data_IF_857409014270
#
_entry.id   IF_857409014270
#
_cell.length_a   1.000
_cell.length_b   1.000
_cell.length_c   1.000
_cell.angle_alpha   90.00
_cell.angle_beta   90.00
_cell.angle_gamma   90.00
#
_symmetry.space_group_name_H-M   'P 1'
#
loop_
_entity.id
_entity.type
_entity.pdbx_description
1 polymer ?
#
# COMPACT_ATOMS: atom_id res chain seq x y z
N UNK A 1 -8.22 43.45 -15.35
CA UNK A 1 -9.27 42.38 -14.94
C UNK A 1 -8.52 40.91 -15.61
N UNK A 2 -8.07 40.59 -14.33
CA UNK A 2 -7.03 39.26 -14.23
C UNK A 2 -8.31 38.25 -13.98
N UNK A 3 -8.19 37.36 -15.24
CA UNK A 3 -9.37 36.05 -15.29
C UNK A 3 -8.60 34.87 -14.51
N UNK A 4 -8.90 34.93 -12.92
CA UNK A 4 -8.80 33.59 -12.26
C UNK A 4 -9.45 32.11 -12.38
N UNK A 5 -8.52 31.69 -13.41
CA UNK A 5 -8.74 30.52 -14.00
C UNK A 5 -8.86 29.34 -12.36
N UNK A 6 -10.52 28.82 -11.80
CA UNK A 6 -10.19 28.21 -11.16
C UNK A 6 -9.71 26.87 -11.48
N UNK A 7 -8.90 26.47 -11.23
CA UNK A 7 -8.29 24.56 -11.38
C UNK A 7 -9.50 23.85 -10.62
N UNK A 8 -10.54 23.50 -11.51
CA UNK A 8 -11.70 22.66 -11.01
C UNK A 8 -10.77 21.00 -10.28
N UNK A 9 -10.26 20.81 -9.30
CA UNK A 9 -10.07 19.81 -8.84
C UNK A 9 -11.32 18.68 -8.64
N UNK A 10 -11.59 18.32 -9.91
CA UNK A 10 -12.35 17.14 -10.26
C UNK A 10 -11.34 16.11 -10.22
N UNK A 11 -10.45 15.05 -8.70
CA UNK A 11 -10.29 14.11 -8.18
C UNK A 11 -10.59 13.43 -9.24
N UNK A 12 -9.96 12.57 -10.35
CA UNK A 12 -9.83 11.44 -11.18
C UNK A 12 -9.97 9.97 -10.13
N UNK A 13 -10.15 9.92 -9.02
CA UNK A 13 -10.09 9.14 -8.11
C UNK A 13 -10.73 8.65 -7.50
N UNK A 14 -11.62 7.70 -7.51
CA UNK A 14 -12.97 7.24 -7.11
C UNK A 14 -13.27 7.54 -5.24
N UNK A 15 -14.38 7.85 -5.20
CA UNK A 15 -14.78 8.26 -3.85
C UNK A 15 -15.03 6.82 -2.87
N UNK A 16 -14.46 6.96 -1.60
CA UNK A 16 -14.61 5.86 -0.70
C UNK A 16 -15.98 5.06 -0.91
N UNK A 17 -17.01 5.54 -1.95
CA UNK A 17 -17.90 4.53 -1.72
C UNK A 17 -18.10 3.98 -3.80
N UNK A 18 -17.02 4.77 -4.45
CA UNK A 18 -16.72 3.87 -5.79
C UNK A 18 -15.63 2.86 -5.54
N UNK A 19 -15.08 2.54 -4.18
CA UNK A 19 -14.31 1.82 -4.09
C UNK A 19 -14.75 0.26 -3.54
N UNK A 20 -16.32 0.50 -3.58
CA UNK A 20 -16.88 -0.55 -2.60
C UNK A 20 -17.84 -1.32 -3.48
N UNK A 21 -17.78 -1.11 -5.05
CA UNK A 21 -18.21 -1.61 -6.00
C UNK A 21 -17.30 -3.18 -6.29
N UNK A 22 -18.11 -3.86 -6.19
CA UNK A 22 -16.63 -4.78 -6.03
C UNK A 22 -17.32 -5.46 -7.81
N UNK A 23 -15.83 -5.75 -8.60
CA UNK A 23 -16.13 -6.03 -9.96
C UNK A 23 -15.32 -7.13 -10.17
N UNK A 24 -15.47 -8.41 -10.29
CA UNK A 24 -15.18 -10.06 -9.90
C UNK A 24 -13.86 -10.45 -10.15
N UNK A 25 -12.98 -9.50 -11.07
CA UNK A 25 -11.66 -10.10 -10.83
C UNK A 25 -9.87 -9.10 -10.76
N UNK A 26 -10.41 -8.29 -10.22
CA UNK A 26 -9.49 -7.78 -10.64
C UNK A 26 -8.66 -6.74 -9.37
N UNK A 27 -9.48 -7.04 -8.23
CA UNK A 27 -9.51 -6.43 -6.95
C UNK A 27 -8.20 -7.02 -6.36
N UNK A 28 -7.71 -7.65 -6.75
CA UNK A 28 -6.15 -8.04 -5.51
C UNK A 28 -5.20 -7.19 -6.33
N UNK A 29 -5.13 -6.94 -7.30
CA UNK A 29 -3.70 -5.70 -7.42
C UNK A 29 -4.33 -4.44 -7.36
N UNK A 30 -5.93 -4.27 -6.71
CA UNK A 30 -5.95 -2.98 -6.50
C UNK A 30 -6.17 -2.68 -4.67
N UNK A 31 -5.64 -3.75 -3.88
CA UNK A 31 -5.58 -3.33 -2.64
C UNK A 31 -4.20 -3.04 -2.10
N UNK A 32 -2.99 -3.77 -2.70
CA UNK A 32 -1.85 -3.16 -2.55
C UNK A 32 -1.38 -1.45 -2.98
N UNK A 33 -2.35 -1.30 -4.15
CA UNK A 33 -2.05 -0.13 -4.70
C UNK A 33 -2.73 0.86 -3.95
N UNK A 34 -3.78 0.32 -3.57
CA UNK A 34 -4.63 1.71 -2.40
C UNK A 34 -3.82 1.83 -1.31
N UNK A 35 -2.67 1.33 -0.46
CA UNK A 35 -2.37 1.51 0.73
C UNK A 35 -1.39 2.91 0.31
N UNK A 36 -0.45 3.05 -1.01
CA UNK A 36 -0.07 4.31 -1.11
C UNK A 36 -0.56 5.09 -1.74
N UNK A 37 -1.82 5.12 -2.64
CA UNK A 37 -2.62 5.83 -2.99
C UNK A 37 -3.74 6.88 -1.84
N UNK A 38 -3.87 6.00 -0.87
CA UNK A 38 -4.48 6.34 0.55
C UNK A 38 -3.86 7.23 1.54
N UNK A 39 -2.83 7.33 1.85
CA UNK A 39 -1.83 7.92 2.25
C UNK A 39 -1.46 8.71 1.93
N UNK A 40 -1.47 9.09 0.13
CA UNK A 40 -1.05 10.64 -0.56
C UNK A 40 -2.25 11.10 -0.13
N UNK A 41 -3.52 10.44 -0.62
CA UNK A 41 -4.96 11.24 -0.32
C UNK A 41 -5.22 11.85 1.17
N UNK A 42 -4.78 11.15 1.87
CA UNK A 42 -4.65 11.60 3.06
C UNK A 42 -4.37 12.40 4.05
N UNK A 43 -2.76 12.82 3.33
CA UNK A 43 -1.80 14.05 3.36
C UNK A 43 -2.45 14.82 2.74
N UNK A 44 -2.76 14.78 0.95
CA UNK A 44 -3.72 15.93 0.82
C UNK A 44 -4.85 16.85 1.67
N UNK A 45 -5.87 15.58 1.73
CA UNK A 45 -6.88 16.43 2.49
C UNK A 45 -6.77 16.82 3.47
N UNK A 46 -5.32 15.91 4.45
CA UNK A 46 -4.95 16.96 5.86
C UNK A 46 -4.47 17.96 5.80
N UNK A 47 -3.98 18.32 4.65
CA UNK A 47 -2.97 19.31 4.89
C UNK A 47 -3.82 20.63 3.87
N UNK A 48 -4.51 21.17 2.73
CA UNK A 48 -4.71 21.45 2.54
C UNK A 48 -4.10 23.21 2.08
N UNK A 49 -2.89 22.86 2.69
CA UNK A 49 -2.00 24.16 2.56
C UNK A 49 -1.05 24.40 1.21
N UNK A 50 -1.30 25.95 1.20
CA UNK A 50 -0.20 26.34 0.05
C UNK A 50 1.53 26.12 0.78
N UNK A 51 1.95 26.06 -0.02
CA UNK A 51 3.41 26.36 -0.13
C UNK A 51 3.80 27.78 0.08
N UNK A 52 4.78 28.23 0.60
CA UNK A 52 5.13 29.65 0.81
C UNK A 52 5.27 30.29 -1.04
N UNK A 53 5.68 29.75 -2.05
CA UNK A 53 5.32 29.96 -3.19
C UNK A 53 3.40 29.98 -3.79
N UNK A 54 2.94 29.56 -3.37
CA UNK A 54 1.42 29.43 -3.62
C UNK A 54 1.16 28.30 -4.25
N UNK A 55 2.07 27.27 -4.05
CA UNK A 55 1.83 25.85 -4.76
C UNK A 55 0.99 24.88 -3.79
N UNK A 56 0.41 24.06 -4.13
CA UNK A 56 -0.38 22.88 -3.39
C UNK A 56 0.55 22.59 -2.94
N UNK A 57 0.85 21.66 -1.32
CA UNK A 57 1.62 21.40 -0.58
C UNK A 57 1.49 20.14 -0.41
N UNK A 58 2.15 19.04 -1.18
CA UNK A 58 2.11 17.52 -1.73
C UNK A 58 3.37 16.99 -0.91
N UNK A 59 3.27 16.84 0.22
CA UNK A 59 4.39 16.13 1.19
C UNK A 59 4.74 14.77 0.62
N UNK A 60 3.96 13.85 -0.03
CA UNK A 60 4.04 12.54 -0.35
C UNK A 60 3.58 12.50 -1.72
N UNK A 61 4.23 12.03 -2.42
CA UNK A 61 3.78 12.02 -3.90
C UNK A 61 3.74 9.96 -4.42
N UNK A 62 2.97 9.80 -5.30
CA UNK A 62 2.94 8.14 -5.41
C UNK A 62 2.88 8.21 -7.09
N UNK A 63 3.69 7.09 -7.82
CA UNK A 63 3.49 6.94 -9.18
C UNK A 63 3.94 5.09 -8.78
N UNK A 64 3.09 4.35 -9.54
CA UNK A 64 3.26 3.22 -9.99
C UNK A 64 3.66 2.73 -11.30
N UNK A 65 4.66 2.03 -11.56
CA UNK A 65 5.27 1.53 -12.87
C UNK A 65 4.43 0.89 -13.56
N UNK A 66 4.83 0.57 -15.30
CA UNK A 66 4.25 -0.12 -15.82
C UNK A 66 5.47 -1.23 -16.25
N UNK A 67 4.80 -2.05 -16.99
CA UNK A 67 5.84 -3.34 -17.29
C UNK A 67 7.06 -2.19 -18.37
N UNK A 68 8.47 -2.56 -18.39
CA UNK A 68 9.25 -1.81 -19.73
C UNK A 68 9.39 -0.42 -19.23
N UNK A 69 8.65 0.19 -17.97
CA UNK A 69 8.99 0.95 -17.98
C UNK A 69 10.49 2.31 -18.04
N UNK A 70 10.81 3.23 -19.17
CA UNK A 70 11.79 3.46 -18.78
C UNK A 70 12.13 4.64 -18.34
N UNK A 71 13.30 5.10 -17.73
CA UNK A 71 13.53 6.69 -17.32
C UNK A 71 12.93 7.55 -17.88
N UNK A 72 12.33 8.26 -19.20
CA UNK A 72 11.77 9.19 -20.23
C UNK A 72 10.26 8.63 -19.25
N UNK A 73 9.64 7.31 -19.55
CA UNK A 73 8.21 7.10 -18.83
C UNK A 73 8.08 6.90 -17.26
N UNK A 74 9.39 6.59 -16.27
CA UNK A 74 9.13 7.59 -15.01
C UNK A 74 8.91 8.74 -14.66
N UNK A 75 9.90 9.53 -15.37
CA UNK A 75 10.11 10.91 -15.28
C UNK A 75 8.60 11.64 -15.67
N UNK A 76 8.23 10.97 -17.13
CA UNK A 76 6.58 11.03 -17.36
C UNK A 76 5.35 10.74 -16.22
N UNK A 77 5.39 9.74 -15.57
CA UNK A 77 4.58 9.41 -14.76
C UNK A 77 4.69 10.02 -13.50
N UNK A 78 5.87 10.66 -13.10
CA UNK A 78 6.10 11.82 -11.52
C UNK A 78 5.20 13.24 -12.33
N UNK A 79 6.22 13.26 -13.54
CA UNK A 79 5.63 14.54 -13.98
C UNK A 79 3.95 14.91 -14.14
N UNK A 80 2.91 13.61 -14.67
CA UNK A 80 1.74 13.53 -14.84
C UNK A 80 0.88 13.27 -13.19
N UNK A 81 1.80 12.74 -12.36
CA UNK A 81 1.35 12.96 -11.13
C UNK A 81 0.95 13.99 -10.57
N UNK A 82 1.91 15.28 -10.86
CA UNK A 82 1.62 17.17 -10.71
C UNK A 82 0.88 17.27 -11.30
N UNK A 83 0.12 16.43 -12.16
CA UNK A 83 -0.84 17.44 -13.52
C UNK A 83 0.17 18.10 -14.54
N UNK A 84 1.58 18.14 -14.48
CA UNK A 84 2.16 19.10 -15.33
C UNK A 84 1.89 19.48 -16.77
N UNK A 85 1.33 20.12 -17.51
CA UNK A 85 1.02 20.19 -18.77
C UNK A 85 1.91 19.65 -19.57
N UNK A 86 3.07 19.74 -19.43
CA UNK A 86 3.94 19.55 -20.62
C UNK A 86 4.66 17.57 -19.74
N UNK A 87 4.05 16.57 -19.03
CA UNK A 87 4.18 15.65 -18.81
C UNK A 87 4.98 14.85 -19.37
N UNK A 88 4.45 14.67 -20.96
CA UNK A 88 4.67 13.98 -22.12
C UNK A 88 5.45 14.23 -22.98
N UNK A 89 5.85 15.49 -23.18
CA UNK A 89 6.75 16.21 -23.53
C UNK A 89 8.08 16.71 -23.95
N UNK A 90 8.42 16.30 -25.14
CA UNK A 90 10.60 16.39 -24.65
C UNK A 90 10.86 15.35 -24.68
N UNK A 91 12.54 15.47 -24.39
CA UNK A 91 13.05 14.28 -24.28
C UNK A 91 13.02 13.91 -22.78
N UNK A 92 14.04 12.85 -22.42
CA UNK A 92 14.00 12.84 -20.69
C UNK A 92 14.80 13.00 -19.91
N UNK A 93 15.57 14.33 -20.35
CA UNK A 93 15.73 14.82 -19.51
C UNK A 93 15.41 16.16 -19.40
N UNK A 94 14.72 16.68 -20.38
CA UNK A 94 13.80 17.51 -20.14
C UNK A 94 12.84 17.23 -18.80
N UNK A 95 11.80 16.40 -19.30
CA UNK A 95 10.72 15.79 -18.51
C UNK A 95 11.39 15.31 -17.17
N UNK A 96 12.39 14.55 -17.20
CA UNK A 96 13.24 14.58 -15.66
C UNK A 96 13.43 15.50 -14.90
N UNK A 97 13.68 17.01 -15.64
CA UNK A 97 13.54 18.40 -14.81
C UNK A 97 12.41 18.42 -14.26
N UNK A 98 11.46 18.90 -15.14
CA UNK A 98 10.11 19.35 -14.87
C UNK A 98 9.66 18.38 -13.78
N UNK A 99 9.62 16.74 -13.01
CA UNK A 99 8.95 16.06 -12.13
C UNK A 99 10.30 16.37 -11.32
N UNK A 100 11.48 16.37 -11.27
CA UNK A 100 12.18 17.39 -10.69
C UNK A 100 11.48 18.88 -9.85
N UNK A 101 11.55 19.71 -10.59
CA UNK A 101 10.65 20.76 -10.35
C UNK A 101 9.45 20.71 -9.55
N UNK A 102 8.69 20.05 -10.00
CA UNK A 102 7.07 19.77 -9.19
C UNK A 102 7.46 19.16 -8.13
N UNK A 103 8.40 18.19 -7.83
CA UNK A 103 8.47 17.85 -6.24
C UNK A 103 9.12 18.58 -5.70
N UNK A 104 10.05 19.90 -6.31
CA UNK A 104 10.17 20.81 -4.87
C UNK A 104 9.91 22.25 -4.70
N UNK A 105 8.70 22.30 -5.90
CA UNK A 105 7.99 23.50 -5.66
C UNK A 105 6.71 23.13 -4.97
N UNK A 106 6.11 21.71 -4.73
CA UNK A 106 5.59 21.53 -4.19
C UNK A 106 5.77 20.77 -2.45
N UNK A 107 6.93 21.15 -2.05
CA UNK A 107 7.35 20.77 -1.19
C UNK A 107 7.38 18.77 -0.91
N UNK A 108 7.48 18.04 -1.51
CA UNK A 108 7.26 16.87 -1.79
C UNK A 108 8.48 16.25 -0.99
N UNK A 109 8.58 15.89 0.01
CA UNK A 109 9.47 14.78 1.08
C UNK A 109 9.62 13.52 0.58
N UNK A 110 8.26 12.68 0.66
CA UNK A 110 8.61 11.13 0.29
C UNK A 110 8.14 10.87 -1.24
N UNK A 111 8.81 10.33 -1.82
CA UNK A 111 8.08 9.69 -3.28
C UNK A 111 8.50 8.43 -2.85
N UNK A 112 6.79 8.07 -3.10
CA UNK A 112 6.54 6.48 -2.99
C UNK A 112 6.56 6.17 -4.79
N UNK A 113 7.17 4.73 -4.92
CA UNK A 113 7.63 4.70 -6.38
C UNK A 113 6.98 2.65 -6.38
N UNK A 114 5.72 2.34 -6.71
CA UNK A 114 5.31 1.41 -6.76
C UNK A 114 5.18 0.59 -8.08
N UNK A 115 5.32 -0.74 -7.89
CA UNK A 115 5.62 -1.77 -8.71
C UNK A 115 7.39 -2.02 -9.36
N UNK A 116 8.18 -1.10 -8.44
CA UNK A 116 9.52 -1.67 -9.04
C UNK A 116 9.67 -3.11 -8.94
N UNK A 117 9.39 -3.80 -9.50
CA UNK A 117 9.68 -5.07 -9.95
C UNK A 117 9.18 -5.71 -11.20
N UNK A 118 8.59 -4.76 -11.74
CA UNK A 118 8.56 -4.88 -13.29
C UNK A 118 9.71 -3.98 -13.93
N UNK A 119 10.63 -3.58 -13.53
CA UNK A 119 11.80 -3.07 -14.13
C UNK A 119 12.68 -4.32 -14.00
N UNK A 120 13.61 -4.36 -15.20
CA UNK A 120 14.49 -5.32 -15.41
C UNK A 120 15.38 -5.16 -15.19
N UNK A 121 15.76 -5.20 -13.84
CA UNK A 121 17.15 -3.90 -13.30
C UNK A 121 18.68 -4.94 -13.47
N UNK A 122 18.77 -5.87 -14.00
CA UNK A 122 19.97 -6.39 -14.99
C UNK A 122 20.10 -5.92 -15.87
N UNK A 123 18.84 -5.21 -17.26
CA UNK A 123 19.59 -4.89 -17.99
C UNK A 123 20.08 -3.49 -19.02
N UNK A 124 19.91 -2.72 -19.42
CA UNK A 124 20.98 -1.22 -19.64
C UNK A 124 20.00 -0.57 -19.43
N UNK A 125 18.42 -0.92 -19.79
CA UNK A 125 17.42 0.31 -19.11
C UNK A 125 17.04 0.44 -17.79
N UNK A 126 17.26 -0.85 -17.37
CA UNK A 126 17.05 -1.20 -15.70
C UNK A 126 17.84 -0.08 -14.69
N UNK A 127 18.98 -0.56 -15.79
CA UNK A 127 20.67 -0.08 -14.74
C UNK A 127 20.41 1.75 -14.94
N UNK A 128 19.93 2.30 -16.14
CA UNK A 128 19.83 3.78 -16.53
C UNK A 128 18.66 4.35 -14.91
N UNK A 129 17.57 3.62 -15.21
CA UNK A 129 16.75 3.77 -14.21
C UNK A 129 17.00 4.00 -12.80
N UNK A 130 17.75 2.61 -12.18
CA UNK A 130 18.19 2.43 -10.64
C UNK A 130 19.22 3.26 -10.63
N UNK A 131 20.20 4.29 -11.86
CA UNK A 131 21.10 5.72 -11.61
C UNK A 131 19.92 6.66 -11.45
N UNK A 132 18.76 6.79 -12.31
CA UNK A 132 18.08 8.04 -12.30
C UNK A 132 17.69 8.30 -10.74
N UNK A 133 17.43 6.97 -10.39
CA UNK A 133 16.70 7.14 -8.81
C UNK A 133 18.29 7.63 -7.75
N UNK A 134 19.24 7.10 -8.45
CA UNK A 134 20.60 7.68 -7.53
C UNK A 134 20.57 9.12 -7.84
N UNK A 135 20.57 9.47 -8.72
CA UNK A 135 20.70 11.00 -8.84
C UNK A 135 19.55 11.97 -8.33
N UNK A 136 17.89 11.55 -8.46
CA UNK A 136 17.19 12.06 -7.92
C UNK A 136 17.42 12.16 -6.12
N UNK A 137 17.24 10.77 -5.69
CA UNK A 137 17.84 10.92 -4.39
C UNK A 137 19.21 11.83 -3.53
N UNK A 138 19.89 12.23 -4.77
CA UNK A 138 21.47 12.76 -3.91
C UNK A 138 20.85 14.18 -4.58
N UNK A 139 20.13 14.48 -5.26
CA UNK A 139 20.35 15.67 -5.80
C UNK A 139 19.65 16.98 -5.55
N UNK A 140 18.32 16.05 -4.64
CA UNK A 140 17.13 16.40 -4.87
C UNK A 140 16.51 15.69 -2.77
N UNK A 141 15.78 17.07 -1.73
CA UNK A 141 15.47 16.47 -0.61
C UNK A 141 14.49 15.92 -0.17
N UNK A 142 14.12 14.61 -1.25
CA UNK A 142 13.22 14.03 -1.01
C UNK A 142 13.92 12.30 -0.66
N UNK A 143 12.81 11.55 0.04
CA UNK A 143 13.11 10.67 0.77
C UNK A 143 12.50 9.62 -0.42
N UNK A 144 13.03 8.83 -1.19
CA UNK A 144 12.59 7.40 -2.44
C UNK A 144 12.38 6.34 -1.69
N UNK A 145 10.79 6.19 -1.76
CA UNK A 145 10.58 4.60 -1.43
C UNK A 145 10.68 3.34 -2.85
N UNK A 146 11.18 2.73 -2.50
CA UNK A 146 10.70 1.41 -3.71
C UNK A 146 9.90 0.53 -3.02
N UNK A 147 8.74 0.54 -3.66
CA UNK A 147 7.70 -1.06 -3.18
C UNK A 147 7.70 -2.21 -4.34
N UNK A 148 7.76 -3.38 -4.26
CA UNK A 148 7.73 -4.34 -5.17
C UNK A 148 8.17 -5.63 -4.58
N UNK A 149 7.73 -6.45 -5.52
CA UNK A 149 8.34 -7.62 -4.98
C UNK A 149 9.30 -8.43 -5.36
N UNK A 150 9.99 -9.12 -4.46
CA UNK A 150 11.56 -10.02 -4.71
C UNK A 150 12.20 -9.25 -4.80
N UNK A 151 12.41 -7.48 -4.82
CA UNK A 151 13.74 -6.42 -5.19
C UNK A 151 15.00 -6.93 -5.23
N UNK A 152 15.26 -7.64 -3.75
CA UNK A 152 16.86 -8.17 -3.93
C UNK A 152 16.74 -9.50 -4.82
N UNK A 153 16.24 -10.38 -5.19
CA UNK A 153 16.66 -11.39 -6.46
C UNK A 153 16.13 -10.55 -8.02
N UNK A 154 15.80 -9.63 -7.99
CA UNK A 154 15.49 -8.63 -9.35
C UNK A 154 16.46 -8.01 -9.45
N UNK A 155 17.59 -7.85 -8.68
CA UNK A 155 19.21 -7.11 -8.85
C UNK A 155 19.42 -5.39 -8.48
N UNK A 156 18.51 -5.19 -7.36
CA UNK A 156 18.31 -4.04 -6.61
C UNK A 156 19.70 -3.72 -6.03
N UNK A 157 19.85 -4.61 -5.76
CA UNK A 157 21.35 -4.37 -4.55
C UNK A 157 22.18 -5.30 -5.02
N UNK A 158 22.43 -5.55 -6.34
CA UNK A 158 23.56 -6.18 -7.31
C UNK A 158 24.59 -5.43 -7.60
N UNK A 159 24.59 -4.21 -6.94
CA UNK A 159 25.57 -3.13 -7.26
C UNK A 159 25.94 -2.56 -5.43
N UNK A 160 27.20 -2.51 -5.35
CA UNK A 160 27.67 -2.21 -3.62
C UNK A 160 27.52 -1.10 -3.67
N UNK A 161 27.67 0.26 -4.18
CA UNK A 161 27.17 1.19 -4.10
C UNK A 161 25.59 1.71 -4.36
N UNK A 162 25.16 1.05 -4.89
CA UNK A 162 23.31 1.09 -4.74
C UNK A 162 22.98 0.23 -3.43
N UNK A 163 23.48 -0.79 -2.97
CA UNK A 163 23.52 -1.53 -1.78
C UNK A 163 23.53 -0.75 -0.86
N UNK A 164 24.37 0.14 -0.49
CA UNK A 164 24.81 1.26 0.29
C UNK A 164 23.73 2.27 0.85
N UNK A 165 22.98 2.64 -0.21
CA UNK A 165 21.98 3.45 0.22
C UNK A 165 20.86 3.13 0.19
N UNK A 166 20.44 2.13 0.02
CA UNK A 166 18.92 1.55 0.13
C UNK A 166 19.09 0.72 1.95
N UNK A 167 17.99 1.37 2.82
CA UNK A 167 17.77 0.78 3.76
C UNK A 167 16.16 -0.32 3.26
N UNK A 168 17.22 -1.98 3.05
CA UNK A 168 15.79 -2.43 2.83
C UNK A 168 14.90 -3.07 4.16
N UNK A 169 13.31 -2.95 4.08
CA UNK A 169 12.59 -3.03 4.51
C UNK A 169 11.68 -4.00 3.79
N UNK A 170 11.53 -5.32 4.82
CA UNK A 170 11.07 -6.38 4.03
C UNK A 170 9.90 -6.76 4.83
N UNK A 171 8.77 -6.67 3.93
CA UNK A 171 7.34 -7.53 4.71
C UNK A 171 7.21 -8.84 4.38
N UNK A 172 7.12 -9.11 5.59
CA UNK A 172 6.84 -10.88 6.00
C UNK A 172 5.72 -11.00 6.55
N UNK A 173 5.18 -12.50 6.09
CA UNK A 173 3.74 -12.40 6.40
C UNK A 173 3.89 -12.47 7.88
N UNK A 174 2.41 -12.38 8.80
CA UNK A 174 2.79 -12.54 10.07
C UNK A 174 2.72 -14.30 10.58
N UNK A 175 3.73 -14.47 11.27
CA UNK A 175 3.41 -15.66 12.20
C UNK A 175 2.57 -15.54 13.49
N UNK A 176 2.47 -16.90 13.77
CA UNK A 176 1.89 -17.15 15.33
C UNK A 176 2.67 -18.37 15.58
N UNK A 177 3.30 -18.69 15.35
CA UNK A 177 4.39 -19.83 16.14
C UNK A 177 4.66 -19.66 17.44
N UNK A 178 5.38 -17.95 17.16
CA UNK A 178 6.31 -17.90 18.11
C UNK A 178 5.38 -16.53 18.62
N UNK A 179 5.70 -17.02 20.25
CA UNK A 179 4.90 -15.83 21.19
C UNK A 179 4.97 -14.02 20.77
N UNK A 180 5.67 -14.04 20.62
CA UNK A 180 5.97 -12.63 20.29
C UNK A 180 5.29 -12.33 18.10
N UNK A 181 5.31 -13.25 17.55
CA UNK A 181 4.09 -13.50 16.65
C UNK A 181 2.86 -13.24 17.14
N UNK A 182 2.52 -14.13 18.12
CA UNK A 182 0.98 -13.78 18.31
C UNK A 182 0.92 -12.35 18.74
N UNK A 183 1.96 -12.36 19.63
CA UNK A 183 1.66 -10.57 19.66
C UNK A 183 0.96 -9.46 19.45
N UNK A 184 2.51 -9.45 17.50
CA UNK A 184 2.45 -9.02 16.77
C UNK A 184 0.81 -8.64 15.83
N UNK A 185 0.22 -10.46 15.71
CA UNK A 185 -0.77 -10.12 15.04
C UNK A 185 -1.98 -9.60 15.70
N UNK A 186 -1.90 -9.74 17.42
CA UNK A 186 -3.25 -9.79 17.63
C UNK A 186 -3.03 -8.52 18.24
N UNK A 187 -2.24 -7.21 18.31
CA UNK A 187 -1.93 -5.82 18.08
C UNK A 187 -2.45 -4.90 16.85
N UNK A 188 -1.82 -5.79 15.81
CA UNK A 188 -2.82 -5.24 14.22
C UNK A 188 -4.01 -5.83 14.37
N UNK A 189 -4.51 -6.86 14.65
CA UNK A 189 -6.28 -6.79 14.86
C UNK A 189 -6.95 -6.00 15.81
N UNK A 190 -6.15 -5.73 17.11
CA UNK A 190 -6.66 -4.74 18.00
C UNK A 190 -6.83 -3.17 16.96
N UNK A 191 -5.59 -2.42 16.48
CA UNK A 191 -5.42 -1.66 15.65
C UNK A 191 -6.19 -1.61 14.25
N UNK A 192 -6.76 -2.62 13.40
CA UNK A 192 -7.39 -2.76 12.59
C UNK A 192 -9.17 -2.32 13.28
N UNK A 193 -9.30 -2.95 14.41
CA UNK A 193 -11.01 -3.26 15.19
C UNK A 193 -11.36 -1.73 15.59
N UNK A 194 -10.03 -0.77 15.88
CA UNK A 194 -10.16 0.00 16.62
C UNK A 194 -10.71 1.21 15.39
N UNK A 195 -10.41 1.07 13.83
CA UNK A 195 -10.68 1.81 12.83
C UNK A 195 -12.07 1.04 12.36
N UNK A 196 -12.57 0.07 12.75
CA UNK A 196 -13.84 -0.39 12.58
C UNK A 196 -14.83 0.28 12.80
N UNK A 197 -15.76 1.01 11.70
CA UNK A 197 -17.53 1.58 11.43
C UNK A 197 -18.60 0.32 11.79
N UNK A 198 -18.85 -0.55 12.57
CA UNK A 198 -19.99 -1.47 12.81
C UNK A 198 -20.74 -0.87 13.85
N UNK A 199 -21.66 -0.81 13.85
CA UNK A 199 -23.01 -0.67 15.03
C UNK A 199 -22.77 -1.63 16.19
N UNK A 200 -22.40 -2.74 15.62
CA UNK A 200 -22.63 -3.88 16.70
C UNK A 200 -21.23 -4.92 16.70
N UNK A 201 -20.36 -3.63 16.77
CA UNK A 201 -18.78 -4.12 17.43
C UNK A 201 -18.39 -3.94 18.44
N UNK A 202 -18.13 -5.12 18.51
CA UNK A 202 -18.32 -5.59 20.11
C UNK A 202 -15.90 -5.98 20.07
N UNK A 203 -16.22 -4.69 21.94
CA UNK A 203 -14.31 -5.20 21.72
C UNK A 203 -13.65 -6.63 21.88
N UNK A 204 -12.65 -7.15 20.94
CA UNK A 204 -12.40 -8.02 21.02
C UNK A 204 -12.38 -8.81 19.91
N UNK A 205 -13.80 -8.55 19.02
CA UNK A 205 -14.42 -8.83 17.99
C UNK A 205 -13.51 -9.85 17.05
N UNK A 206 -12.19 -8.87 16.58
CA UNK A 206 -11.18 -9.74 16.02
C UNK A 206 -10.12 -9.89 16.41
N UNK A 207 -9.71 -9.27 17.43
CA UNK A 207 -8.58 -9.73 18.31
C UNK A 207 -8.83 -10.89 19.49
N UNK A 208 -9.64 -11.18 19.52
CA UNK A 208 -10.34 -12.39 20.75
C UNK A 208 -11.11 -13.42 20.14
N UNK A 209 -12.31 -13.09 19.26
CA UNK A 209 -13.16 -14.07 18.68
C UNK A 209 -12.83 -14.48 17.45
N UNK A 210 -12.21 -13.93 16.49
CA UNK A 210 -11.81 -14.02 15.57
C UNK A 210 -10.66 -14.43 14.68
N UNK A 211 -9.78 -14.52 15.55
CA UNK A 211 -8.22 -14.47 15.57
C UNK A 211 -7.71 -15.29 15.13
N UNK A 212 -8.19 -16.51 15.28
CA UNK A 212 -7.84 -17.76 14.88
C UNK A 212 -8.10 -18.42 13.26
N UNK A 213 -9.62 -17.85 13.35
CA UNK A 213 -9.95 -18.10 12.01
C UNK A 213 -9.69 -16.97 10.77
N UNK A 214 -9.11 -15.60 11.16
CA UNK A 214 -8.67 -14.37 10.41
C UNK A 214 -7.40 -14.84 9.96
N UNK A 215 -6.49 -15.84 10.80
CA UNK A 215 -5.27 -16.05 10.60
C UNK A 215 -5.15 -17.12 9.58
N UNK A 216 -5.85 -18.29 9.51
CA UNK A 216 -6.57 -19.24 8.73
C UNK A 216 -7.06 -18.80 7.65
N UNK A 217 -7.23 -17.86 7.57
CA UNK A 217 -8.06 -17.33 6.45
C UNK A 217 -6.80 -16.12 5.25
N UNK A 218 -5.95 -15.48 6.16
CA UNK A 218 -4.90 -14.50 5.66
C UNK A 218 -4.06 -15.42 5.37
N UNK A 219 -3.62 -16.34 6.11
CA UNK A 219 -1.91 -16.91 6.25
C UNK A 219 -1.25 -15.67 6.85
N UNK A 220 -1.63 -14.82 7.59
CA UNK A 220 -0.85 -14.27 7.78
C UNK A 220 -0.49 -12.88 7.15
N UNK A 221 -0.90 -13.31 5.55
CA UNK A 221 -0.91 -11.99 5.08
C UNK A 221 -1.58 -10.61 4.90
N UNK A 222 -0.94 -9.43 4.68
CA UNK A 222 -1.53 -8.05 5.19
C UNK A 222 -2.79 -8.08 4.22
N UNK A 223 -2.39 -7.81 3.26
CA UNK A 223 -3.28 -7.82 2.04
C UNK A 223 -4.55 -8.72 2.15
N UNK A 224 -4.11 -9.78 2.28
CA UNK A 224 -5.46 -11.27 2.34
C UNK A 224 -6.50 -10.52 3.73
N UNK A 225 -5.43 -10.36 4.71
CA UNK A 225 -6.55 -9.77 5.79
C UNK A 225 -7.04 -9.01 5.23
N UNK A 226 -6.61 -7.50 5.27
CA UNK A 226 -7.43 -6.57 4.55
C UNK A 226 -8.78 -6.80 3.61
N UNK A 227 -8.18 -7.39 2.80
CA UNK A 227 -9.05 -7.93 1.82
C UNK A 227 -10.41 -8.67 2.18
N UNK A 228 -10.39 -9.23 3.15
CA UNK A 228 -11.29 -10.30 3.89
C UNK A 228 -12.06 -9.23 4.91
N UNK A 229 -11.49 -8.60 5.92
CA UNK A 229 -12.44 -7.72 6.27
C UNK A 229 -12.81 -6.48 6.02
N UNK A 230 -12.75 -6.04 4.89
CA UNK A 230 -13.15 -5.12 4.14
C UNK A 230 -14.48 -5.55 3.15
N UNK A 231 -14.62 -6.88 2.73
CA UNK A 231 -15.36 -7.23 2.13
C UNK A 231 -16.09 -7.98 3.13
N UNK A 232 -15.72 -8.63 4.68
CA UNK A 232 -16.82 -8.77 5.49
C UNK A 232 -17.72 -7.46 6.14
N UNK A 233 -16.90 -6.57 6.32
CA UNK A 233 -17.45 -4.84 6.67
C UNK A 233 -18.98 -4.73 5.44
N UNK A 234 -17.99 -4.94 4.63
CA UNK A 234 -19.50 -4.23 3.19
C UNK A 234 -20.83 -5.62 3.14
N UNK A 235 -20.42 -6.72 3.20
CA UNK A 235 -21.53 -7.82 3.48
C UNK A 235 -22.21 -7.32 4.75
N UNK A 236 -21.68 -7.28 6.08
CA UNK A 236 -22.66 -7.20 7.52
C UNK A 236 -22.84 -5.95 7.31
N UNK A 237 -22.73 -4.78 6.70
CA UNK A 237 -23.71 -3.61 6.37
C UNK A 237 -24.71 -3.77 5.52
N UNK A 238 -24.13 -4.53 4.26
CA UNK A 238 -25.36 -4.81 3.57
C UNK A 238 -26.27 -5.68 3.65
N UNK A 239 -26.17 -6.81 4.66
CA UNK A 239 -27.58 -7.79 5.25
C UNK A 239 -27.68 -6.91 6.48
N UNK A 240 -27.09 -6.06 7.21
CA UNK A 240 -28.06 -5.43 8.22
C UNK A 240 -26.98 -6.24 9.38
N UNK A 241 -26.26 -6.94 9.80
CA UNK A 241 -26.14 -7.61 10.48
C UNK A 241 -25.09 -6.68 11.69
N UNK A 242 -23.96 -5.86 10.95
CA UNK A 242 -23.56 -5.00 11.59
C UNK A 242 -22.36 -5.49 12.74
N UNK A 243 -21.96 -6.34 12.01
CA UNK A 243 -21.38 -7.50 12.85
C UNK A 243 -20.24 -8.31 12.21
N UNK A 244 -19.33 -8.43 12.37
CA UNK A 244 -17.88 -9.78 11.51
C UNK A 244 -18.36 -11.33 12.74
N UNK A 245 -18.73 -11.85 11.80
CA UNK A 245 -18.78 -13.46 12.28
C UNK A 245 -18.36 -14.55 11.63
N UNK A 246 -17.83 -15.59 11.52
CA UNK A 246 -17.50 -16.69 10.93
C UNK A 246 -18.45 -17.19 9.87
N UNK A 247 -19.31 -17.47 10.45
CA UNK A 247 -20.74 -17.33 9.35
C UNK A 247 -21.43 -16.37 7.89
N UNK A 248 -21.05 -15.02 8.28
CA UNK A 248 -20.53 -14.04 7.59
C UNK A 248 -19.39 -13.91 6.95
N UNK A 249 -18.17 -14.29 7.60
CA UNK A 249 -17.24 -14.36 6.43
C UNK A 249 -16.88 -15.68 5.69
N UNK A 250 -17.66 -16.49 6.11
CA UNK A 250 -17.38 -17.78 5.18
C UNK A 250 -18.24 -17.47 3.76
N UNK A 251 -18.57 -16.21 4.06
CA UNK A 251 -19.84 -16.16 2.81
C UNK A 251 -18.37 -15.37 1.32
N UNK A 252 -17.41 -14.82 1.97
CA UNK A 252 -16.63 -14.02 1.67
C UNK A 252 -15.58 -14.93 0.94
N UNK A 253 -15.51 -14.38 -0.39
CA UNK A 253 -14.28 -14.98 -0.77
C UNK A 253 -12.62 -14.20 -0.29
N UNK A 254 -12.02 -14.98 -0.57
CA UNK A 254 -10.29 -14.47 -0.22
C UNK A 254 -9.86 -14.33 -1.93
N UNK A 255 -8.14 -14.06 -1.52
CA UNK A 255 -7.64 -14.30 -2.78
C UNK A 255 -7.65 -16.27 -2.58
N UNK A 256 -6.85 -16.52 -3.59
CA UNK A 256 -6.51 -17.60 -4.01
C UNK A 256 -5.53 -18.33 -3.28
N UNK A 257 -4.57 -17.76 -2.76
CA UNK A 257 -3.48 -17.90 -2.06
C UNK A 257 -3.47 -18.56 -0.97
N UNK A 258 -4.35 -17.50 -0.27
CA UNK A 258 -4.93 -17.54 0.91
C UNK A 258 -6.12 -18.59 1.49
N UNK A 259 -6.65 -19.10 0.06
CA UNK A 259 -8.01 -20.01 0.02
C UNK A 259 -7.02 -21.31 0.03
N UNK A 260 -6.01 -21.57 -0.91
CA UNK A 260 -5.25 -22.88 -1.44
C UNK A 260 -4.65 -23.67 0.63
N UNK A 261 -4.79 -22.71 1.43
CA UNK A 261 -4.29 -23.39 2.66
C UNK A 261 -5.05 -23.24 3.57
N UNK A 262 -6.16 -22.73 3.56
CA UNK A 262 -7.35 -22.24 4.58
C UNK A 262 -7.82 -23.60 5.16
N UNK A 263 -7.90 -25.07 4.67
CA UNK A 263 -8.16 -26.11 5.19
C UNK A 263 -7.32 -26.73 6.37
N UNK A 264 -6.10 -26.40 5.74
CA UNK A 264 -4.70 -26.84 6.62
C UNK A 264 -4.57 -25.85 8.16
N UNK A 265 -4.86 -24.72 7.41
CA UNK A 265 -4.45 -24.08 8.64
C UNK A 265 -5.91 -23.75 10.08
N UNK A 266 -7.13 -24.17 9.17
CA UNK A 266 -7.99 -24.43 10.12
C UNK A 266 -7.99 -25.74 11.36
N UNK A 267 -7.77 -26.47 10.09
CA UNK A 267 -7.42 -28.02 10.98
C UNK A 267 -6.14 -28.32 11.90
N UNK A 268 -5.23 -27.19 11.91
CA UNK A 268 -4.44 -26.47 12.85
C UNK A 268 -4.66 -26.24 13.93
N UNK A 269 -5.41 -25.27 14.03
CA UNK A 269 -6.18 -24.75 14.89
C UNK A 269 -7.25 -25.39 16.16
N UNK A 270 -7.72 -25.98 14.85
CA UNK A 270 -9.35 -26.82 15.72
C UNK A 270 -8.48 -28.43 16.76
N UNK A 271 -7.01 -28.32 16.00
CA UNK A 271 -6.42 -29.45 16.56
C UNK A 271 -5.62 -29.25 17.77
N UNK A 272 -5.67 -27.95 18.28
CA UNK A 272 -5.23 -27.11 19.14
C UNK A 272 -3.34 -27.36 19.26
N UNK A 273 -2.53 -27.28 17.41
CA UNK A 273 -1.47 -27.62 16.95
C UNK A 273 -0.73 -26.26 16.91
N UNK A 274 -1.96 -25.41 16.58
CA UNK A 274 -1.33 -23.94 16.31
C UNK A 274 -2.49 -22.40 17.34
N UNK A 275 -1.83 -21.81 17.67
CA UNK A 275 -2.72 -21.09 18.68
C UNK A 275 -2.67 -19.21 17.84
N UNK A 276 -3.03 -18.66 17.67
CA UNK A 276 -2.96 -17.44 17.37
C UNK A 276 -3.28 -16.24 18.65
N UNK A 277 -3.28 -16.93 19.71
CA UNK A 277 -3.03 -16.20 20.84
C UNK A 277 -2.70 -15.88 21.69
N UNK A 278 -1.49 -14.94 22.13
CA UNK A 278 -0.77 -15.25 22.96
C UNK A 278 -1.16 -15.68 24.39
N UNK A 279 0.43 -16.15 25.00
CA UNK A 279 0.34 -16.68 26.64
C UNK A 279 -0.15 -15.58 27.01
N UNK A 280 -1.54 -15.71 28.42
CA UNK A 280 -1.56 -14.95 29.24
C UNK A 280 -0.24 -14.46 29.86
N UNK A 281 0.35 -13.68 30.22
CA UNK A 281 1.67 -13.16 31.07
C UNK A 281 1.17 -13.33 32.53
N UNK A 282 1.28 -14.52 33.43
CA UNK A 282 1.26 -14.45 34.36
C UNK A 282 1.63 -12.99 34.87
N UNK A 283 0.28 -12.89 35.87
CA UNK A 283 0.47 -11.45 36.53
C UNK A 283 1.30 -11.04 37.56
N UNK A 284 2.11 -10.97 37.45
CA UNK A 284 3.48 -10.71 38.51
C UNK A 284 2.79 -9.65 39.35
#
# INVERSE_FOLDING_TARGET
MRKSTRYGTRSKYASRHDLLQPTDADDAAAADVAFGKDVHREQIELRGDETEAGNLHVPVGYVSLSSNTTRRGFSSAVAGFYEHPGADSGNADRIGNRAANCMISTGTRLMIIDDVHFLELRSKAGRDIANHFKWIANTFPVTLLLVGVDLRKRGLFDDPQTARRWTPLDMTPLEVETEQGRRSWRSLLKAIEKELVLTNLTPGMLAEDLSDYLFARSSGHFSSLMTLIERGCYRAVRTGEERLTEALMDQVKNDAAAEAVRRELAAAFAKGRLTSRPTKAAAA
#
